data_IF_216845281547
#
_entry.id   IF_216845281547
#
_cell.length_a   1.000
_cell.length_b   1.000
_cell.length_c   1.000
_cell.angle_alpha   90.00
_cell.angle_beta   90.00
_cell.angle_gamma   90.00
#
_symmetry.space_group_name_H-M   'P 1'
#
loop_
_entity.id
_entity.type
_entity.pdbx_description
1 polymer ?
#
# COMPACT_ATOMS: atom_id res chain seq x y z
N UNK A 1 -35.22 -0.71 29.00
CA UNK A 1 -33.62 -1.34 29.18
C UNK A 1 -32.33 -0.53 28.39
N UNK A 2 -31.45 0.39 28.60
CA UNK A 2 -30.40 0.66 27.82
C UNK A 2 -29.41 -0.91 28.52
N UNK A 3 -29.38 -1.36 27.06
CA UNK A 3 -28.01 -2.36 26.82
C UNK A 3 -27.19 -1.21 26.57
N UNK A 4 -26.09 -1.38 27.46
CA UNK A 4 -24.74 -0.62 27.87
C UNK A 4 -23.81 -1.38 27.29
N UNK A 5 -23.56 -1.50 26.09
CA UNK A 5 -22.57 -1.45 25.14
C UNK A 5 -21.63 -0.79 24.78
N UNK A 6 -21.01 -0.28 25.93
CA UNK A 6 -19.77 1.12 25.81
C UNK A 6 -18.56 0.79 26.02
N UNK A 7 -18.45 -0.41 25.26
CA UNK A 7 -17.27 -1.14 24.63
C UNK A 7 -16.92 -1.48 22.79
N UNK A 8 -17.87 -1.35 22.42
CA UNK A 8 -18.35 -1.25 20.85
C UNK A 8 -18.04 -0.26 20.36
N UNK A 9 -16.52 -0.18 19.75
CA UNK A 9 -16.38 0.93 19.07
C UNK A 9 -17.25 1.49 17.94
N UNK A 10 -17.99 2.27 17.80
CA UNK A 10 -18.93 2.83 16.22
C UNK A 10 -18.35 2.39 15.03
N UNK A 11 -19.21 2.34 14.17
CA UNK A 11 -18.59 1.28 12.87
C UNK A 11 -17.64 2.70 12.15
N UNK A 12 -18.23 3.78 12.29
CA UNK A 12 -17.13 4.53 11.70
C UNK A 12 -16.07 4.75 12.71
N UNK A 13 -16.06 4.53 13.97
CA UNK A 13 -14.75 5.13 14.99
C UNK A 13 -13.82 3.63 14.39
N UNK A 14 -14.33 2.34 14.20
CA UNK A 14 -13.68 1.06 13.43
C UNK A 14 -12.81 1.73 12.51
N UNK A 15 -13.47 2.10 11.17
CA UNK A 15 -12.74 2.30 9.98
C UNK A 15 -11.80 3.75 10.26
N UNK A 16 -12.28 5.13 10.74
CA UNK A 16 -10.92 6.07 11.20
C UNK A 16 -9.91 5.39 11.93
N UNK A 17 -9.89 4.35 12.91
CA UNK A 17 -8.71 3.48 13.48
C UNK A 17 -8.03 2.61 12.76
N UNK A 18 -8.62 1.51 11.42
CA UNK A 18 -8.25 1.66 10.74
C UNK A 18 -7.01 2.01 9.21
N UNK A 19 -8.21 3.91 8.80
CA UNK A 19 -7.28 4.21 8.56
C UNK A 19 -6.06 4.72 8.72
N UNK A 20 -5.99 5.80 10.36
CA UNK A 20 -5.00 6.06 10.75
C UNK A 20 -4.05 5.31 10.76
N UNK A 21 -4.25 3.75 11.30
CA UNK A 21 -3.17 2.56 11.42
C UNK A 21 -2.43 2.70 10.35
N UNK A 22 -3.45 2.12 9.07
CA UNK A 22 -3.30 2.25 7.91
C UNK A 22 -2.34 3.18 7.16
N UNK A 23 -2.25 4.00 7.11
CA UNK A 23 -1.35 4.76 6.61
C UNK A 23 0.00 5.31 7.96
N UNK A 24 -0.53 4.99 8.86
CA UNK A 24 1.01 4.76 9.86
C UNK A 24 1.85 3.41 9.11
N UNK A 25 0.94 2.19 8.97
CA UNK A 25 1.54 1.21 8.75
C UNK A 25 2.53 1.09 7.31
N UNK A 26 1.35 2.00 6.18
CA UNK A 26 1.81 2.44 4.80
C UNK A 26 3.10 2.81 4.81
N UNK A 27 3.40 4.08 5.46
CA UNK A 27 4.44 4.59 5.59
C UNK A 27 6.07 3.96 5.93
N UNK A 28 5.86 2.86 6.85
CA UNK A 28 6.84 1.95 7.31
C UNK A 28 6.78 0.76 6.26
N UNK A 29 5.57 0.32 5.58
CA UNK A 29 5.69 -0.79 4.29
C UNK A 29 6.86 -0.16 3.17
N UNK A 30 6.32 1.64 2.82
CA UNK A 30 6.95 2.44 1.75
C UNK A 30 8.71 2.26 2.02
N UNK A 31 9.13 2.76 3.47
CA UNK A 31 10.39 2.64 3.33
C UNK A 31 10.75 1.40 3.68
N UNK A 32 10.73 0.25 4.25
CA UNK A 32 10.96 -0.93 4.35
C UNK A 32 11.10 -2.05 2.39
N UNK A 33 10.23 -1.47 2.04
CA UNK A 33 10.05 -1.95 0.54
C UNK A 33 11.02 -1.41 -0.48
N UNK A 34 10.99 0.06 -0.17
CA UNK A 34 12.34 1.11 -1.05
C UNK A 34 13.78 0.41 -0.67
N UNK A 35 14.09 0.44 1.04
CA UNK A 35 15.47 -0.02 1.48
C UNK A 35 15.48 -1.45 1.13
N UNK A 36 14.81 -2.53 0.76
CA UNK A 36 15.33 -3.81 0.24
C UNK A 36 15.13 -3.92 -0.79
N UNK A 37 14.61 -3.37 -2.08
CA UNK A 37 14.64 -3.05 -3.00
C UNK A 37 16.14 -2.60 -3.69
N UNK A 38 16.45 -1.29 -3.15
CA UNK A 38 18.19 -0.74 -3.00
C UNK A 38 18.78 -1.20 -2.76
N UNK A 39 18.80 -2.65 -1.76
CA UNK A 39 19.81 -3.30 -1.63
C UNK A 39 19.97 -4.34 -1.92
N UNK A 40 18.60 -5.26 -2.58
CA UNK A 40 19.00 -6.58 -3.86
C UNK A 40 19.60 -5.87 -5.08
N UNK A 41 18.91 -4.99 -5.06
CA UNK A 41 19.24 -4.51 -6.89
C UNK A 41 18.31 -5.16 -7.80
N UNK A 42 17.58 -5.48 -7.17
CA UNK A 42 16.56 -6.67 -7.92
C UNK A 42 15.13 -5.65 -7.55
N UNK A 43 14.19 -5.34 -8.60
CA UNK A 43 12.81 -4.67 -8.93
C UNK A 43 11.90 -5.91 -8.59
N UNK A 44 12.15 -6.85 -7.65
CA UNK A 44 11.50 -7.75 -6.65
C UNK A 44 9.84 -7.27 -6.91
N UNK A 45 9.28 -7.43 -7.63
CA UNK A 45 7.92 -7.12 -7.41
C UNK A 45 7.12 -8.37 -6.66
N UNK A 46 7.95 -9.06 -5.68
CA UNK A 46 7.29 -10.11 -4.71
C UNK A 46 7.57 -9.19 -3.30
N UNK A 47 8.34 -8.22 -3.30
CA UNK A 47 8.07 -7.67 -1.84
C UNK A 47 6.17 -6.76 -2.06
N UNK A 48 6.10 -6.12 -3.00
CA UNK A 48 4.04 -5.74 -2.98
C UNK A 48 3.70 -6.48 -2.53
N UNK A 49 3.76 -8.05 -2.96
CA UNK A 49 3.08 -9.57 -2.81
C UNK A 49 3.18 -9.13 -1.11
N UNK A 50 3.98 -9.31 -0.18
CA UNK A 50 4.55 -9.23 1.51
C UNK A 50 3.85 -8.15 1.95
N UNK A 51 4.02 -6.93 1.44
CA UNK A 51 3.88 -5.49 1.77
C UNK A 51 2.49 -5.61 1.85
N UNK A 52 1.49 -6.32 1.09
CA UNK A 52 0.08 -6.47 0.68
C UNK A 52 -0.86 -7.49 1.81
N UNK A 53 0.39 -8.38 2.04
CA UNK A 53 -0.19 -9.60 3.35
C UNK A 53 -0.24 -8.65 4.31
N UNK A 54 1.20 -8.14 4.81
CA UNK A 54 1.50 -7.26 6.09
C UNK A 54 -0.10 -5.91 6.44
N UNK A 55 -0.26 -5.67 5.18
CA UNK A 55 -1.28 -4.12 4.55
C UNK A 55 -2.69 -4.88 5.76
N UNK A 56 -2.83 -6.05 4.70
CA UNK A 56 -4.81 -6.46 4.82
C UNK A 56 -4.82 -7.01 6.01
N UNK A 57 -3.50 -7.85 6.63
CA UNK A 57 -3.56 -8.59 8.14
C UNK A 57 -3.93 -7.51 9.39
N UNK A 58 -3.09 -6.51 8.83
CA UNK A 58 -3.28 -5.40 10.34
C UNK A 58 -4.82 -4.61 9.71
N UNK A 59 -4.97 -4.24 8.29
CA UNK A 59 -6.12 -3.54 8.40
C UNK A 59 -7.52 -4.57 8.72
N UNK A 60 -7.16 -5.82 8.68
CA UNK A 60 -8.52 -6.96 9.26
C UNK A 60 -8.74 -6.80 10.42
N UNK A 61 -7.21 -6.81 11.42
CA UNK A 61 -7.15 -6.92 12.67
C UNK A 61 -7.85 -5.73 13.25
N UNK A 62 -7.38 -4.40 12.88
CA UNK A 62 -7.90 -3.13 13.42
C UNK A 62 -9.16 -2.90 13.20
N UNK A 63 -9.46 -3.09 11.92
CA UNK A 63 -11.04 -2.76 11.53
C UNK A 63 -11.94 -3.31 11.74
N UNK A 64 -11.76 -4.94 11.17
CA UNK A 64 -12.83 -5.73 12.04
C UNK A 64 -14.48 -5.85 10.77
N UNK A 65 -13.63 -4.83 9.75
CA UNK A 65 -15.26 -3.92 9.02
C UNK A 65 -15.41 -5.02 7.54
N UNK A 66 -16.42 -5.26 7.44
CA UNK A 66 -17.13 -6.17 6.59
C UNK A 66 -17.39 -5.04 5.15
N UNK A 67 -17.74 -4.11 5.57
CA UNK A 67 -18.09 -2.51 4.31
C UNK A 67 -17.13 -2.91 3.26
N UNK A 68 -17.46 -2.42 2.28
CA UNK A 68 -16.74 -2.67 0.86
C UNK A 68 -15.80 -0.86 1.53
N UNK A 69 -16.11 -0.37 2.03
CA UNK A 69 -15.16 1.22 2.54
C UNK A 69 -13.61 0.57 2.79
N UNK A 70 -13.69 -0.84 3.11
CA UNK A 70 -12.18 -0.96 4.09
C UNK A 70 -11.63 -1.72 2.60
N UNK A 71 -12.41 -2.23 1.57
CA UNK A 71 -11.37 -2.77 0.76
C UNK A 71 -10.48 -1.52 -0.35
N UNK A 72 -11.63 -0.53 -0.77
CA UNK A 72 -11.64 0.68 -1.10
C UNK A 72 -10.32 0.83 -0.75
N UNK A 73 -10.39 1.25 0.98
CA UNK A 73 -9.26 1.85 1.45
C UNK A 73 -7.75 0.53 1.77
N UNK A 74 -7.97 -1.04 1.70
CA UNK A 74 -6.63 -1.34 1.22
C UNK A 74 -6.44 -1.06 0.17
N UNK A 75 -7.38 -0.99 -0.97
CA UNK A 75 -6.26 -0.82 -2.44
C UNK A 75 -5.87 0.21 -2.40
N UNK A 76 -6.10 1.74 -2.14
CA UNK A 76 -5.75 2.62 -1.83
C UNK A 76 -4.47 2.96 -1.45
N UNK A 77 -4.51 2.45 -0.09
CA UNK A 77 -3.14 2.67 0.62
C UNK A 77 -1.81 1.62 -0.23
N UNK A 78 -2.54 0.94 -0.72
CA UNK A 78 -1.07 -0.52 -1.91
C UNK A 78 -1.35 0.12 -2.74
N UNK A 79 -1.90 0.83 -3.81
CA UNK A 79 -1.31 1.72 -4.64
C UNK A 79 -0.39 2.89 -4.30
N UNK A 80 -0.44 3.32 -3.11
CA UNK A 80 -0.04 4.14 -2.78
C UNK A 80 1.45 3.98 -2.38
N UNK A 81 1.79 2.71 -2.04
CA UNK A 81 2.54 1.72 -1.36
C UNK A 81 3.56 1.58 -2.64
N UNK A 82 3.12 1.07 -3.17
CA UNK A 82 3.84 0.79 -4.79
C UNK A 82 4.45 2.32 -5.09
N UNK A 83 3.26 3.07 -5.24
CA UNK A 83 4.30 4.40 -6.55
C UNK A 83 5.06 4.82 -5.49
N UNK A 84 5.23 5.80 -3.96
CA UNK A 84 5.89 6.11 -3.43
C UNK A 84 7.55 5.31 -3.09
N UNK A 85 7.56 4.15 -2.92
CA UNK A 85 8.42 3.03 -3.04
C UNK A 85 9.26 2.94 -4.24
N UNK A 86 8.69 2.66 -5.55
CA UNK A 86 9.44 3.46 -6.94
C UNK A 86 9.65 4.17 -7.21
N UNK A 87 9.35 5.45 -6.37
CA UNK A 87 10.01 7.23 -6.08
C UNK A 87 11.01 6.58 -5.75
N UNK A 88 11.23 6.56 -4.39
CA UNK A 88 11.97 6.21 -3.63
C UNK A 88 13.27 5.56 -3.92
N UNK A 89 13.13 3.83 -4.64
CA UNK A 89 13.81 3.14 -5.14
C UNK A 89 14.59 3.59 -5.93
N UNK A 90 14.23 4.24 -7.16
CA UNK A 90 14.90 5.13 -8.36
C UNK A 90 15.09 6.25 -8.01
N UNK A 91 15.00 7.31 -6.70
CA UNK A 91 15.41 8.64 -6.85
C UNK A 91 15.86 9.23 -5.67
N UNK A 92 15.75 7.68 -5.00
CA UNK A 92 16.19 8.14 -3.00
C UNK A 92 15.11 8.79 -2.81
N UNK A 93 15.52 9.55 -0.96
CA UNK A 93 14.93 10.35 -0.62
C UNK A 93 15.33 11.64 -0.86
N UNK A 94 15.74 12.18 -1.67
CA UNK A 94 16.18 12.85 -2.16
C UNK A 94 15.06 13.85 -3.26
N UNK A 95 13.88 13.14 -3.17
CA UNK A 95 12.53 13.73 -4.07
C UNK A 95 12.33 14.50 -2.75
N UNK A 96 11.93 13.86 -1.87
CA UNK A 96 11.42 14.71 -0.59
C UNK A 96 11.82 16.22 0.18
N UNK A 97 12.93 16.40 -0.63
CA UNK A 97 13.67 17.97 -0.18
C UNK A 97 13.57 18.60 -1.72
N UNK A 98 13.12 18.01 -2.88
CA UNK A 98 13.39 19.23 -4.15
C UNK A 98 11.81 18.25 -4.36
N UNK A 99 10.40 19.08 -4.29
CA UNK A 99 9.23 19.49 -4.98
C UNK A 99 9.01 18.57 -6.60
N UNK A 100 10.37 19.71 -7.16
CA UNK A 100 10.57 19.54 -8.56
C UNK A 100 10.97 18.40 -9.53
N UNK A 101 11.42 17.43 -8.71
CA UNK A 101 11.81 16.23 -8.73
C UNK A 101 10.64 15.43 -8.77
N UNK A 102 9.93 15.57 -7.86
CA UNK A 102 8.41 14.33 -7.36
C UNK A 102 7.72 14.38 -8.44
N UNK A 103 7.68 15.69 -9.31
CA UNK A 103 6.76 15.16 -10.88
C UNK A 103 7.57 14.90 -11.49
N UNK A 104 8.92 15.05 -11.88
CA UNK A 104 9.71 14.08 -13.37
C UNK A 104 9.62 12.52 -12.80
N UNK A 105 9.71 12.23 -10.86
CA UNK A 105 10.27 10.91 -10.85
C UNK A 105 8.78 10.21 -10.43
N UNK A 106 7.55 10.75 -10.45
CA UNK A 106 5.98 10.10 -10.77
C UNK A 106 6.32 9.62 -12.39
N UNK A 107 6.29 11.03 -13.39
CA UNK A 107 6.06 10.22 -14.66
C UNK A 107 7.73 9.15 -15.43
N UNK A 108 8.41 9.15 -14.71
CA UNK A 108 9.49 7.79 -14.71
C UNK A 108 8.77 7.14 -13.99
N UNK A 109 8.32 6.75 -12.99
CA UNK A 109 7.73 5.71 -12.42
C UNK A 109 6.83 4.73 -13.47
N UNK A 110 6.11 6.01 -13.19
CA UNK A 110 4.92 5.53 -15.01
C UNK A 110 4.65 5.11 -15.69
N UNK A 111 6.41 5.65 -16.61
CA UNK A 111 6.98 5.38 -17.79
C UNK A 111 7.13 3.82 -17.84
N UNK A 112 8.31 3.64 -16.33
CA UNK A 112 8.93 2.61 -16.45
C UNK A 112 7.86 0.89 -16.18
N UNK A 113 6.72 1.74 -16.03
CA UNK A 113 5.29 0.65 -15.50
C UNK A 113 5.16 -0.13 -16.84
N UNK A 114 5.04 1.46 -18.11
CA UNK A 114 4.25 0.92 -18.90
C UNK A 114 5.45 0.58 -20.30
N UNK A 115 6.44 0.23 -19.98
CA UNK A 115 7.73 -0.32 -20.77
C UNK A 115 7.74 -2.03 -21.25
N UNK A 116 7.38 -1.96 -22.35
CA UNK A 116 6.88 -3.19 -23.34
C UNK A 116 8.49 -4.15 -22.90
N UNK A 117 8.42 -4.67 -21.77
CA UNK A 117 9.78 -5.13 -21.58
C UNK A 117 8.96 -6.57 -20.39
N UNK A 118 9.54 -7.64 -20.89
CA UNK A 118 9.18 -9.13 -20.30
C UNK A 118 9.01 -8.85 -18.70
N UNK A 119 10.00 -8.32 -18.14
CA UNK A 119 10.21 -8.26 -17.21
C UNK A 119 9.01 -7.04 -15.80
N UNK A 120 9.01 -6.22 -16.95
CA UNK A 120 8.26 -4.75 -16.95
C UNK A 120 6.55 -5.11 -16.89
N UNK A 121 6.51 -6.35 -17.78
CA UNK A 121 4.93 -6.96 -17.61
C UNK A 121 4.81 -7.46 -16.54
N UNK A 122 5.84 -9.04 -16.06
CA UNK A 122 5.71 -9.38 -14.70
C UNK A 122 5.67 -8.38 -13.61
N UNK A 123 6.34 -7.28 -13.82
CA UNK A 123 6.20 -6.81 -12.37
C UNK A 123 4.94 -6.00 -12.74
N UNK A 124 4.35 -5.50 -13.35
CA UNK A 124 2.96 -4.95 -13.14
C UNK A 124 2.22 -5.52 -13.26
N UNK A 125 2.13 -6.99 -13.55
CA UNK A 125 1.17 -7.56 -13.28
C UNK A 125 1.17 -8.14 -11.70
N UNK A 126 2.37 -8.42 -10.92
CA UNK A 126 2.25 -8.51 -10.15
C UNK A 126 1.74 -7.49 -8.48
N UNK A 127 2.36 -6.00 -9.68
CA UNK A 127 1.76 -5.12 -8.60
C UNK A 127 0.42 -5.17 -8.41
N UNK A 128 -0.58 -5.43 -10.07
CA UNK A 128 -2.13 -5.36 -10.18
C UNK A 128 -2.21 -6.40 -8.72
N UNK A 129 -2.08 -7.05 -9.04
CA UNK A 129 -2.44 -8.51 -8.36
C UNK A 129 -1.73 -7.99 -7.11
N UNK A 130 -1.40 -7.38 -6.27
CA UNK A 130 -0.95 -7.21 -5.27
C UNK A 130 -2.15 -6.11 -4.25
N UNK A 131 -2.72 -5.35 -5.37
CA UNK A 131 -3.66 -3.84 -5.61
C UNK A 131 -4.96 -4.94 -4.98
N UNK A 132 -5.37 -6.12 -5.92
CA UNK A 132 -6.41 -7.27 -5.95
C UNK A 132 -6.30 -7.61 -4.55
N UNK A 133 -5.30 -8.27 -4.51
CA UNK A 133 -5.08 -9.02 -3.18
C UNK A 133 -5.46 -8.26 -1.92
N UNK A 134 -5.32 -7.15 -1.82
CA UNK A 134 -5.02 -5.77 -0.93
C UNK A 134 -7.16 -5.41 -0.81
N UNK A 135 -7.41 -5.04 -1.97
CA UNK A 135 -9.04 -4.86 -2.50
C UNK A 135 -9.91 -6.11 -1.25
N UNK A 136 -9.62 -7.36 -2.02
CA UNK A 136 -10.40 -8.35 -1.58
C UNK A 136 -10.08 -8.96 -0.14
N UNK A 137 -9.09 -8.86 0.16
CA UNK A 137 -8.38 -8.89 1.56
C UNK A 137 -8.65 -8.23 2.70
N UNK A 138 -9.36 -6.74 2.40
CA UNK A 138 -8.64 -5.76 3.53
C UNK A 138 -10.50 -6.14 4.43
N UNK A 139 -11.16 -6.34 3.55
CA UNK A 139 -12.52 -6.72 4.16
C UNK A 139 -12.58 -8.33 4.77
N UNK A 140 -13.35 -8.33 6.18
CA UNK A 140 -13.76 -9.77 6.79
C UNK A 140 -15.02 -10.11 5.46
N UNK A 141 -14.88 -10.77 4.68
CA UNK A 141 -16.26 -11.69 4.15
C UNK A 141 -16.84 -12.53 5.29
#
# INVERSE_FOLDING_TARGET
MKIFNSSALSQNERFLKALTIGILLSIGLIVFSAAIQMFLSIRTSIIYLISSLVLTYVLKKVGRGVQIRFAILGAVLMFIIILLSDIFTLFGFQVIVHPGLFLYAMKTVIATWLMVDIGSLISLLLKVYAIHYAYINSRII
#
